data_IF_621653144063
#
_entry.id   IF_621653144063
#
_cell.length_a   1.000
_cell.length_b   1.000
_cell.length_c   1.000
_cell.angle_alpha   90.00
_cell.angle_beta   90.00
_cell.angle_gamma   90.00
#
_symmetry.space_group_name_H-M   'P 1'
#
loop_
_entity.id
_entity.type
_entity.pdbx_description
1 polymer ?
#
# COMPACT_ATOMS: atom_id res chain seq x y z
N UNK A 1 -9.00 6.29 -14.98
CA UNK A 1 -8.69 7.50 -14.49
C UNK A 1 -8.25 8.02 -13.66
N UNK A 2 -7.04 8.64 -12.90
CA UNK A 2 -6.39 8.94 -12.01
C UNK A 2 -6.88 10.61 -11.73
N UNK A 3 -7.23 10.31 -10.16
CA UNK A 3 -7.86 11.38 -9.38
C UNK A 3 -6.61 12.08 -8.56
N UNK A 4 -6.44 13.21 -8.88
CA UNK A 4 -5.51 13.71 -8.19
C UNK A 4 -6.53 14.99 -7.77
N UNK A 5 -5.94 15.01 -5.90
CA UNK A 5 -6.61 16.14 -4.80
C UNK A 5 -6.25 17.15 -4.70
N UNK A 6 -6.19 18.50 -4.58
CA UNK A 6 -5.58 19.59 -3.86
C UNK A 6 -6.37 20.58 -2.63
N UNK A 7 -5.60 20.28 -1.82
CA UNK A 7 -6.47 20.28 -0.55
C UNK A 7 -5.98 22.00 0.05
N UNK A 8 -6.73 22.46 1.02
CA UNK A 8 -6.27 23.43 2.03
C UNK A 8 -5.05 23.95 2.50
N UNK A 9 -4.05 24.14 2.83
CA UNK A 9 -3.15 24.18 3.84
C UNK A 9 -4.03 24.11 5.13
N UNK A 10 -3.46 22.94 5.94
CA UNK A 10 -4.08 22.47 7.28
C UNK A 10 -4.56 21.81 7.26
N UNK A 11 -5.11 20.70 6.21
CA UNK A 11 -5.89 19.87 5.92
C UNK A 11 -5.10 18.73 6.22
N UNK A 12 -6.44 17.61 7.51
CA UNK A 12 -5.85 16.34 7.34
C UNK A 12 -5.81 15.18 6.60
N UNK A 13 -4.29 15.38 5.50
CA UNK A 13 -4.25 14.63 4.50
C UNK A 13 -4.76 13.38 4.48
N UNK A 14 -4.19 12.53 5.76
CA UNK A 14 -3.87 11.22 6.11
C UNK A 14 -5.50 10.51 6.52
N UNK A 15 -6.76 11.50 7.33
CA UNK A 15 -8.11 11.48 7.00
C UNK A 15 -8.62 11.78 6.21
N UNK A 16 -8.46 12.44 5.44
CA UNK A 16 -8.93 12.79 4.21
C UNK A 16 -9.10 11.51 3.15
N UNK A 17 -7.39 11.46 3.00
CA UNK A 17 -6.98 9.28 2.52
C UNK A 17 -7.73 8.74 2.95
N UNK A 18 -7.84 8.47 4.17
CA UNK A 18 -8.77 7.54 4.33
C UNK A 18 -10.43 7.42 4.03
N UNK A 19 -11.08 8.54 4.81
CA UNK A 19 -12.38 8.81 4.48
C UNK A 19 -12.68 8.36 2.74
N UNK A 20 -11.68 8.68 1.73
CA UNK A 20 -11.69 8.22 0.41
C UNK A 20 -11.94 7.05 -0.20
N UNK A 21 -11.03 6.58 0.14
CA UNK A 21 -9.92 4.55 0.30
C UNK A 21 -11.81 3.97 0.90
N UNK A 22 -12.09 4.65 2.44
CA UNK A 22 -13.66 3.44 2.96
C UNK A 22 -14.37 3.61 2.35
N UNK A 23 -14.88 5.14 1.32
CA UNK A 23 -15.74 5.43 0.23
C UNK A 23 -15.92 4.49 -1.37
N UNK A 24 -14.46 4.53 -1.75
CA UNK A 24 -14.17 3.53 -2.53
C UNK A 24 -14.71 2.06 -2.45
N UNK A 25 -14.05 1.43 -1.59
CA UNK A 25 -14.17 0.01 -0.88
C UNK A 25 -15.85 -0.19 -0.39
N UNK A 26 -16.31 1.02 -0.16
CA UNK A 26 -17.98 0.69 0.42
C UNK A 26 -19.03 0.25 -1.22
N UNK A 27 -17.94 1.08 -2.12
CA UNK A 27 -18.75 0.78 -3.62
C UNK A 27 -18.11 -0.51 -4.50
N UNK A 28 -17.29 -1.32 -3.82
CA UNK A 28 -16.60 -2.40 -4.29
C UNK A 28 -15.39 -2.03 -5.03
N UNK A 29 -15.09 -0.76 -5.07
CA UNK A 29 -13.44 -0.50 -6.39
C UNK A 29 -12.47 -0.84 -5.54
N UNK A 30 -11.78 -1.88 -6.17
CA UNK A 30 -10.17 -2.10 -5.98
C UNK A 30 -9.18 -0.44 -6.31
N UNK A 31 -8.44 -0.80 -5.44
CA UNK A 31 -7.30 0.04 -5.80
C UNK A 31 -6.09 -0.05 -5.04
N UNK A 32 -4.90 0.08 -5.37
CA UNK A 32 -4.46 0.97 -6.85
C UNK A 32 -4.36 0.25 -7.82
N UNK A 33 -5.11 0.86 -9.26
CA UNK A 33 -5.53 -0.22 -9.98
C UNK A 33 -4.48 -0.98 -11.31
N UNK A 34 -3.67 0.41 -11.47
CA UNK A 34 -2.22 0.43 -11.93
C UNK A 34 -0.85 0.90 -11.58
N UNK A 35 -0.95 1.76 -10.42
CA UNK A 35 0.37 1.93 -10.00
C UNK A 35 1.44 1.60 -9.24
N UNK A 36 0.55 0.33 -8.92
CA UNK A 36 1.00 -0.68 -7.57
C UNK A 36 0.87 -0.09 -6.39
N UNK A 37 1.23 -0.81 -5.28
CA UNK A 37 0.74 0.12 -3.83
C UNK A 37 1.57 0.69 -3.61
N UNK A 38 3.03 0.75 -4.30
CA UNK A 38 4.36 1.56 -3.37
C UNK A 38 4.03 1.44 -2.17
N UNK A 39 4.69 2.51 -0.96
CA UNK A 39 4.57 2.22 0.05
C UNK A 39 3.21 2.89 0.75
N UNK A 40 2.16 3.50 -0.29
CA UNK A 40 1.14 4.50 0.13
C UNK A 40 0.01 3.92 0.44
N UNK A 41 -0.33 2.38 0.06
CA UNK A 41 -1.54 1.48 0.00
C UNK A 41 -1.12 0.58 1.16
N UNK A 42 -2.14 -0.49 1.52
CA UNK A 42 -2.40 -1.30 2.00
C UNK A 42 -1.79 -2.24 1.07
N UNK A 43 -1.22 -4.04 1.02
CA UNK A 43 -1.07 -4.72 -0.10
C UNK A 43 -2.17 -5.25 0.41
N UNK A 44 -3.07 -5.99 -0.92
CA UNK A 44 -3.56 -7.28 -0.59
C UNK A 44 -2.91 -8.66 -0.04
N UNK A 45 -3.15 -9.31 -0.01
CA UNK A 45 -2.60 -10.81 1.33
C UNK A 45 -1.96 -11.67 0.00
N UNK A 46 -2.37 -11.76 -1.21
CA UNK A 46 -2.00 -11.85 -2.22
C UNK A 46 -0.78 -11.70 -3.16
N UNK A 47 -0.68 -10.39 -3.05
CA UNK A 47 0.73 -10.01 -3.31
C UNK A 47 1.83 -9.79 -2.21
N UNK A 48 1.47 -9.73 -0.85
CA UNK A 48 2.25 -9.83 0.11
C UNK A 48 3.16 -11.25 0.69
N UNK A 49 2.14 -12.03 0.70
CA UNK A 49 2.44 -13.49 0.07
C UNK A 49 3.30 -14.25 -1.43
N UNK A 50 3.58 -13.45 -2.28
CA UNK A 50 4.15 -13.16 -3.47
C UNK A 50 5.62 -12.81 -3.17
N UNK A 51 5.09 -11.45 -2.99
CA UNK A 51 6.38 -11.03 -2.34
C UNK A 51 7.27 -11.19 -1.58
N UNK A 52 6.66 -12.02 -0.30
CA UNK A 52 7.60 -12.87 0.51
C UNK A 52 8.21 -14.41 -0.24
N UNK A 53 7.16 -14.63 -0.84
CA UNK A 53 8.16 -15.83 -1.50
C UNK A 53 9.15 -15.69 -2.40
N UNK A 54 9.59 -14.39 -3.32
CA UNK A 54 10.33 -14.34 -4.08
C UNK A 54 11.71 -13.17 -2.68
N UNK A 55 11.53 -12.72 -2.23
CA UNK A 55 12.29 -11.93 -0.97
C UNK A 55 11.90 -12.61 0.38
N UNK A 56 12.53 -13.66 0.83
CA UNK A 56 12.14 -13.92 1.88
C UNK A 56 13.09 -12.99 2.79
N UNK A 57 14.23 -12.69 2.52
CA UNK A 57 14.60 -11.80 3.24
C UNK A 57 14.11 -10.48 4.12
N UNK A 58 13.64 -9.90 2.69
CA UNK A 58 13.27 -8.46 2.94
C UNK A 58 14.15 -7.43 2.58
N UNK A 59 15.09 -7.92 1.51
CA UNK A 59 16.10 -6.82 1.38
C UNK A 59 15.65 -6.09 0.23
N UNK A 60 14.95 -6.53 -0.84
CA UNK A 60 14.75 -6.49 -1.97
C UNK A 60 13.46 -5.28 -2.00
N UNK A 61 13.26 -3.60 -1.73
CA UNK A 61 12.22 -2.62 -1.73
C UNK A 61 12.01 -3.14 -0.15
N UNK A 62 12.14 -3.19 1.06
CA UNK A 62 11.62 -3.45 1.98
C UNK A 62 10.60 -2.75 2.14
N UNK A 63 9.21 -3.47 3.02
CA UNK A 63 7.98 -2.07 3.25
C UNK A 63 6.96 -1.90 2.25
N UNK A 64 7.52 -2.38 1.02
CA UNK A 64 6.25 -2.35 -0.25
C UNK A 64 5.11 -2.79 0.36
N UNK A 65 3.78 -1.90 0.08
CA UNK A 65 2.40 -2.49 0.73
C UNK A 65 2.16 -2.54 1.82
N UNK A 66 2.87 -1.15 2.65
CA UNK A 66 2.75 -1.08 4.27
C UNK A 66 3.44 -2.07 4.88
N UNK A 67 4.18 -3.05 4.82
CA UNK A 67 5.06 -3.97 5.22
C UNK A 67 6.33 -3.77 5.70
N UNK A 68 6.54 -4.45 6.47
CA UNK A 68 7.67 -4.40 7.82
C UNK A 68 9.16 -4.06 6.96
N UNK A 69 9.83 -2.90 7.20
CA UNK A 69 10.98 -2.62 6.74
C UNK A 69 11.82 -3.19 7.02
N UNK A 70 11.93 -3.81 8.18
CA UNK A 70 12.81 -4.80 8.84
C UNK A 70 13.68 -5.83 7.82
N UNK A 71 14.98 -6.54 7.78
CA UNK A 71 15.91 -7.19 7.20
C UNK A 71 14.63 -8.58 7.56
N UNK A 72 14.44 -9.65 7.16
CA UNK A 72 14.63 -10.71 8.00
C UNK A 72 15.93 -11.68 7.85
N UNK A 73 16.04 -12.79 9.06
CA UNK A 73 16.91 -13.62 8.93
C UNK A 73 16.39 -14.69 8.07
N UNK A 74 17.29 -15.34 6.51
CA UNK A 74 16.95 -16.52 5.93
C UNK A 74 16.77 -17.52 6.92
N UNK A 75 15.51 -18.54 6.59
CA UNK A 75 16.02 -19.76 7.71
C UNK A 75 16.75 -20.83 6.36
N UNK A 76 17.65 -21.21 6.88
CA UNK A 76 18.19 -22.28 6.05
C UNK A 76 17.45 -23.66 6.41
#
# INVERSE_FOLDING_TARGET
FHNIYVYRKGADLERMKRLMLERLESHGAKFPAEHNVGHMYEAEETVKSFHEKLDPTNTFNPGIGRTSKSRRSANA
#
